data_IF_205924651540
#
_entry.id   IF_205924651540
#
_cell.length_a   1.000
_cell.length_b   1.000
_cell.length_c   1.000
_cell.angle_alpha   90.00
_cell.angle_beta   90.00
_cell.angle_gamma   90.00
#
_symmetry.space_group_name_H-M   'P 1'
#
loop_
_entity.id
_entity.type
_entity.pdbx_description
1 polymer ?
#
# COMPACT_ATOMS: atom_id res chain seq x y z
N UNK A 1 10.80 9.03 4.94
CA UNK A 1 10.29 8.50 3.17
C UNK A 1 11.28 9.57 2.67
N UNK A 2 11.32 9.24 1.16
CA UNK A 2 11.54 9.97 0.28
C UNK A 2 10.04 9.72 -0.87
N UNK A 3 9.13 11.62 -0.48
CA UNK A 3 8.32 11.57 -1.15
C UNK A 3 8.42 12.17 -2.68
N UNK A 4 7.06 11.73 -3.57
CA UNK A 4 7.23 12.17 -5.07
C UNK A 4 6.12 12.75 -5.09
N UNK A 5 5.41 13.76 -5.81
CA UNK A 5 4.42 14.25 -6.22
C UNK A 5 4.84 14.81 -7.83
N UNK A 6 3.36 14.49 -8.41
CA UNK A 6 2.74 14.60 -9.87
C UNK A 6 2.99 15.94 -10.01
N UNK A 7 2.52 16.81 -9.40
CA UNK A 7 2.11 18.51 -9.59
C UNK A 7 2.93 19.77 -8.63
N UNK A 8 3.27 20.63 -8.93
CA UNK A 8 3.74 21.68 -8.02
C UNK A 8 3.29 21.48 -6.42
N UNK A 9 4.19 21.28 -5.85
CA UNK A 9 4.06 21.59 -4.46
C UNK A 9 3.37 22.58 -3.60
N UNK A 10 2.06 22.43 -3.27
CA UNK A 10 1.58 23.42 -2.57
C UNK A 10 1.76 24.02 -1.22
N UNK A 11 1.47 24.84 -0.54
CA UNK A 11 1.23 25.37 0.67
C UNK A 11 1.29 24.49 1.90
N UNK A 12 0.21 23.84 1.65
CA UNK A 12 -0.54 22.60 2.58
C UNK A 12 0.20 21.02 2.82
N UNK A 13 0.38 21.14 1.02
CA UNK A 13 1.45 19.51 1.64
C UNK A 13 2.92 19.89 1.92
N UNK A 14 3.49 21.07 1.51
CA UNK A 14 4.49 21.36 2.70
C UNK A 14 4.26 21.56 3.62
N UNK A 15 3.50 21.98 4.19
CA UNK A 15 2.77 21.87 6.09
C UNK A 15 2.71 20.46 6.60
N UNK A 16 2.04 19.30 5.88
CA UNK A 16 2.02 17.89 6.03
C UNK A 16 3.29 17.96 6.36
N UNK A 17 4.07 17.84 5.05
CA UNK A 17 5.23 17.46 4.65
C UNK A 17 6.14 18.29 6.12
N UNK A 18 6.29 19.26 6.79
CA UNK A 18 7.13 20.15 7.90
C UNK A 18 7.12 18.87 9.11
N UNK A 19 6.19 18.88 9.49
CA UNK A 19 5.60 18.08 10.87
C UNK A 19 6.05 16.74 10.88
N UNK A 20 6.07 16.23 9.55
CA UNK A 20 6.40 14.36 9.33
C UNK A 20 8.05 14.38 9.24
N UNK A 21 8.86 13.02 9.77
CA UNK A 21 10.15 12.76 10.03
C UNK A 21 10.40 12.39 8.19
N UNK A 22 11.10 13.12 7.02
CA UNK A 22 11.05 12.67 5.79
C UNK A 22 12.34 12.98 5.42
N UNK A 23 12.97 12.21 4.60
CA UNK A 23 14.43 12.49 4.09
C UNK A 23 14.53 13.78 3.07
N UNK A 24 13.19 13.39 1.92
CA UNK A 24 13.85 14.32 1.03
C UNK A 24 12.08 14.52 -0.11
N UNK A 25 12.02 15.34 -0.88
CA UNK A 25 10.90 15.37 -1.38
C UNK A 25 11.12 15.72 -3.21
N UNK A 26 10.94 14.99 -4.21
CA UNK A 26 11.19 15.03 -5.14
C UNK A 26 9.37 15.95 -5.71
N UNK A 27 9.60 16.59 -6.77
CA UNK A 27 8.66 17.42 -7.56
C UNK A 27 8.78 18.02 -9.03
N UNK A 28 7.80 18.25 -10.07
CA UNK A 28 7.91 19.33 -11.09
C UNK A 28 7.86 20.51 -10.43
N UNK A 29 7.94 21.36 -9.32
CA UNK A 29 7.98 22.37 -9.15
C UNK A 29 7.51 22.47 -7.68
N UNK A 30 7.45 24.05 -6.90
CA UNK A 30 7.21 24.25 -5.77
C UNK A 30 6.91 25.73 -5.75
N UNK A 31 5.95 25.88 -4.92
CA UNK A 31 5.41 27.27 -5.06
C UNK A 31 6.65 27.96 -4.02
N UNK A 32 6.43 29.49 -4.46
CA UNK A 32 7.90 29.94 -3.27
C UNK A 32 7.74 29.44 -1.69
N UNK A 33 6.40 30.07 -1.49
CA UNK A 33 6.23 29.81 0.25
C UNK A 33 6.16 28.31 0.75
N UNK A 34 5.81 27.55 -0.43
CA UNK A 34 5.96 25.86 -0.02
C UNK A 34 7.50 25.43 -0.23
N UNK A 35 8.56 25.74 -0.74
CA UNK A 35 9.59 25.56 -0.60
C UNK A 35 10.24 26.66 0.58
N UNK A 36 10.12 27.77 0.88
CA UNK A 36 10.38 28.22 1.89
C UNK A 36 10.00 27.22 3.76
N UNK A 37 8.97 27.23 3.40
CA UNK A 37 8.81 26.02 4.38
C UNK A 37 9.06 24.27 4.78
N UNK A 38 9.52 23.77 3.90
CA UNK A 38 10.24 22.75 3.27
C UNK A 38 12.00 23.06 3.46
N UNK A 39 12.23 24.23 3.25
CA UNK A 39 14.03 24.65 3.88
C UNK A 39 14.39 24.22 5.49
N UNK A 40 13.00 24.93 5.59
CA UNK A 40 13.00 24.85 7.94
C UNK A 40 13.56 22.98 8.36
N UNK A 41 13.11 22.35 7.24
CA UNK A 41 13.22 20.82 7.67
C UNK A 41 14.74 20.09 7.78
N UNK A 42 14.98 19.75 9.16
CA UNK A 42 16.39 19.30 8.88
C UNK A 42 17.66 20.46 9.11
N UNK A 43 17.14 21.19 9.74
CA UNK A 43 18.00 22.61 10.13
C UNK A 43 18.49 22.88 8.86
N UNK A 44 17.42 23.46 7.85
CA UNK A 44 18.00 23.62 6.87
C UNK A 44 18.56 22.45 5.42
N UNK A 45 19.02 21.78 5.73
CA UNK A 45 19.26 19.97 4.98
C UNK A 45 18.64 18.98 4.54
N UNK A 46 17.29 19.56 4.45
CA UNK A 46 16.01 18.71 3.66
C UNK A 46 16.53 18.65 2.36
N UNK A 47 16.22 17.43 1.92
CA UNK A 47 16.13 17.52 0.63
C UNK A 47 15.13 17.80 -0.41
N UNK A 48 15.11 19.00 -1.49
CA UNK A 48 13.97 19.34 -2.13
C UNK A 48 14.88 19.15 -3.46
N UNK A 49 14.22 18.46 -4.15
CA UNK A 49 14.45 17.89 -5.82
C UNK A 49 13.59 18.45 -7.13
N UNK A 50 14.33 19.30 -7.55
CA UNK A 50 13.04 19.45 -8.84
C UNK A 50 13.11 18.56 -10.07
N UNK A 51 12.31 18.04 -10.34
CA UNK A 51 12.64 17.49 -11.83
C UNK A 51 11.84 17.93 -13.13
N UNK A 52 12.39 17.41 -13.98
CA UNK A 52 12.12 18.39 -15.22
C UNK A 52 10.83 17.37 -15.98
N UNK A 53 9.67 17.82 -15.84
CA UNK A 53 8.22 16.75 -16.35
C UNK A 53 8.50 16.21 -17.60
N UNK A 54 9.17 16.96 -18.68
CA UNK A 54 8.78 16.48 -20.26
C UNK A 54 10.82 15.74 -20.32
N UNK A 55 11.44 15.17 -19.29
CA UNK A 55 12.73 14.36 -19.56
C UNK A 55 12.01 13.22 -19.43
N UNK A 56 12.89 12.11 -20.60
CA UNK A 56 12.64 10.77 -21.06
C UNK A 56 13.63 10.09 -20.90
N UNK A 57 13.83 9.37 -19.61
CA UNK A 57 15.37 8.11 -19.94
C UNK A 57 15.72 7.43 -20.63
N UNK A 58 16.90 7.18 -21.30
CA UNK A 58 17.26 6.18 -22.25
C UNK A 58 16.38 4.81 -21.99
N UNK A 59 16.31 4.32 -23.34
CA UNK A 59 15.78 3.12 -23.78
C UNK A 59 15.88 1.68 -23.00
N UNK A 60 17.46 1.84 -23.01
CA UNK A 60 18.09 0.63 -22.52
C UNK A 60 18.76 0.91 -21.36
N UNK A 61 18.78 0.12 -19.76
CA UNK A 61 19.47 0.51 -18.66
C UNK A 61 20.51 -0.92 -18.14
N UNK A 62 21.19 -0.41 -17.72
CA UNK A 62 22.25 -1.01 -17.22
C UNK A 62 22.81 -1.49 -16.03
N UNK A 63 22.67 -2.30 -15.47
CA UNK A 63 22.83 -2.88 -13.32
C UNK A 63 24.32 -3.64 -14.23
N UNK A 64 25.38 -3.70 -13.07
CA UNK A 64 26.67 -4.10 -12.74
C UNK A 64 26.15 -4.71 -11.91
N UNK A 65 26.53 -6.37 -11.82
CA UNK A 65 26.40 -7.16 -10.66
C UNK A 65 27.98 -8.39 -10.38
N UNK A 66 28.92 -7.96 -9.74
CA UNK A 66 29.86 -8.60 -9.73
C UNK A 66 30.71 -8.48 -10.30
N UNK A 67 30.89 -7.17 -11.06
CA UNK A 67 31.63 -7.20 -12.62
C UNK A 67 30.88 -7.85 -13.97
N UNK A 68 29.81 -7.99 -13.92
CA UNK A 68 29.26 -8.41 -15.42
C UNK A 68 27.99 -7.52 -15.19
N UNK A 69 27.85 -6.73 -16.68
CA UNK A 69 27.12 -5.63 -16.94
C UNK A 69 25.74 -6.42 -17.49
N UNK A 70 24.81 -6.47 -16.78
CA UNK A 70 23.58 -6.94 -17.59
C UNK A 70 22.87 -4.96 -18.80
N UNK A 71 22.08 -5.83 -19.40
CA UNK A 71 21.97 -4.79 -20.64
C UNK A 71 20.38 -5.43 -20.89
N UNK A 72 18.96 -4.28 -20.63
CA UNK A 72 17.85 -4.87 -21.22
C UNK A 72 16.98 -3.30 -20.82
N UNK A 73 15.81 -3.75 -22.08
CA UNK A 73 15.26 -2.20 -22.33
C UNK A 73 14.52 -1.78 -20.86
N UNK A 74 14.44 -0.95 -20.50
CA UNK A 74 13.11 -0.14 -19.51
C UNK A 74 11.67 -0.75 -19.59
N UNK A 75 11.41 -1.05 -18.22
CA UNK A 75 9.49 -1.25 -18.56
C UNK A 75 8.85 -0.12 -18.41
N UNK A 76 8.61 -0.18 -19.93
CA UNK A 76 7.97 1.47 -20.27
C UNK A 76 6.17 0.96 -20.44
N UNK A 77 5.77 0.07 -19.60
CA UNK A 77 4.70 -0.54 -19.60
C UNK A 77 3.64 0.45 -19.42
N UNK A 78 2.68 0.65 -20.28
CA UNK A 78 1.65 1.22 -19.88
C UNK A 78 0.35 0.33 -19.52
N UNK A 79 0.04 1.18 -18.40
CA UNK A 79 -1.41 0.76 -17.25
C UNK A 79 -2.72 2.13 -17.67
N UNK A 80 -2.87 1.67 -18.54
CA UNK A 80 -4.96 1.72 -18.80
C UNK A 80 -5.86 1.26 -18.34
N UNK A 81 -7.02 2.30 -18.96
CA UNK A 81 -8.50 0.91 -19.08
C UNK A 81 -8.24 0.19 -19.42
N UNK A 82 -7.99 -0.28 -20.89
CA UNK A 82 -7.76 -1.73 -21.56
C UNK A 82 -7.01 -2.71 -20.75
N UNK A 83 -6.04 -2.48 -20.26
CA UNK A 83 -5.64 -3.69 -18.98
C UNK A 83 -6.34 -4.37 -18.09
N UNK A 84 -7.60 -4.00 -18.10
CA UNK A 84 -8.67 -4.88 -17.26
C UNK A 84 -10.15 -5.54 -18.26
N UNK A 85 -9.19 -5.50 -19.15
CA UNK A 85 -10.32 -5.66 -20.11
C UNK A 85 -10.50 -7.54 -20.28
N UNK A 86 -9.87 -8.48 -19.76
CA UNK A 86 -9.93 -9.49 -19.95
C UNK A 86 -10.17 -10.25 -18.41
N UNK A 87 -11.33 -10.06 -18.13
CA UNK A 87 -12.25 -10.45 -16.99
C UNK A 87 -12.53 -12.11 -17.36
N UNK A 88 -12.17 -12.86 -16.52
CA UNK A 88 -12.15 -14.16 -16.48
C UNK A 88 -12.83 -14.81 -15.41
N UNK A 89 -13.58 -14.47 -14.26
CA UNK A 89 -14.19 -14.42 -13.70
C UNK A 89 -16.17 -14.61 -14.18
N UNK A 90 -16.72 -15.14 -13.26
CA UNK A 90 -18.52 -15.37 -14.14
C UNK A 90 -19.02 -14.10 -13.76
N UNK A 91 -18.39 -13.37 -12.41
CA UNK A 91 -18.65 -11.77 -12.24
C UNK A 91 -17.86 -11.01 -13.01
N UNK A 92 -18.85 -10.15 -13.99
CA UNK A 92 -18.22 -8.93 -14.86
C UNK A 92 -18.34 -7.72 -14.45
N UNK A 93 -18.81 -7.38 -13.30
CA UNK A 93 -19.16 -6.28 -12.88
C UNK A 93 -17.72 -5.49 -12.77
N UNK A 94 -16.75 -5.06 -13.35
CA UNK A 94 -15.94 -4.38 -13.15
C UNK A 94 -16.58 -2.61 -12.84
N UNK A 95 -16.06 -1.78 -12.14
CA UNK A 95 -16.58 -0.81 -11.59
C UNK A 95 -15.46 0.28 -11.99
N UNK A 96 -15.57 2.10 -12.54
CA UNK A 96 -14.95 2.65 -12.53
C UNK A 96 -13.56 2.81 -11.51
N UNK A 97 -14.59 3.28 -10.42
CA UNK A 97 -13.86 3.06 -9.13
C UNK A 97 -12.69 1.88 -8.54
N UNK A 98 -13.33 0.48 -8.67
CA UNK A 98 -12.38 -0.47 -9.32
C UNK A 98 -11.07 -0.64 -10.39
N UNK A 99 -11.58 -0.43 -11.58
CA UNK A 99 -10.44 -0.06 -12.15
C UNK A 99 -9.29 1.32 -11.94
N UNK A 100 -9.75 2.07 -11.25
CA UNK A 100 -9.08 3.03 -11.04
C UNK A 100 -7.56 2.39 -9.90
N UNK A 101 -8.45 1.93 -8.55
CA UNK A 101 -7.46 1.11 -7.83
C UNK A 101 -6.73 0.09 -8.03
N UNK A 102 -7.23 -0.67 -9.10
CA UNK A 102 -6.49 -1.70 -9.90
C UNK A 102 -5.14 -1.28 -10.74
N UNK A 103 -5.13 -0.16 -11.14
CA UNK A 103 -4.58 0.71 -11.57
C UNK A 103 -3.62 1.41 -10.78
N UNK A 104 -3.55 1.79 -10.01
CA UNK A 104 -2.89 2.15 -8.81
C UNK A 104 -2.35 1.09 -8.41
N UNK A 105 -2.65 0.18 -8.29
CA UNK A 105 -2.27 -1.13 -7.54
C UNK A 105 -0.99 -1.58 -8.66
N UNK A 106 -1.36 -2.06 -9.83
CA UNK A 106 -0.49 -1.93 -10.99
C UNK A 106 0.73 -1.34 -10.73
N UNK A 107 0.64 0.12 -11.06
CA UNK A 107 1.41 1.00 -10.87
C UNK A 107 2.30 0.90 -9.59
N UNK A 108 1.56 0.58 -8.45
CA UNK A 108 2.78 0.73 -7.47
C UNK A 108 3.32 -0.54 -7.53
N UNK A 109 2.96 -1.72 -7.87
CA UNK A 109 4.09 -3.16 -7.86
C UNK A 109 4.79 -3.10 -9.33
N UNK A 110 4.52 -2.47 -10.40
CA UNK A 110 5.89 -1.63 -11.28
C UNK A 110 6.58 -1.33 -10.99
N UNK A 111 6.89 -0.56 -9.67
CA UNK A 111 7.74 -0.02 -8.84
C UNK A 111 7.85 -0.51 -7.48
N UNK A 112 7.41 -1.33 -6.94
CA UNK A 112 7.81 -2.56 -6.04
C UNK A 112 8.85 -3.45 -6.38
N UNK A 113 9.85 -3.51 -5.17
CA UNK A 113 11.04 -4.29 -5.50
C UNK A 113 9.76 -6.08 -5.17
N UNK A 114 10.29 -6.83 -5.92
CA UNK A 114 9.45 -8.28 -6.32
C UNK A 114 9.89 -8.84 -5.00
N UNK A 115 8.97 -10.52 -5.16
CA UNK A 115 7.79 -10.26 -5.52
C UNK A 115 7.19 -9.52 -4.55
N UNK A 116 6.15 -8.50 -5.43
CA UNK A 116 5.31 -7.88 -4.95
C UNK A 116 3.74 -8.15 -5.19
N UNK A 117 2.84 -7.55 -4.16
CA UNK A 117 1.35 -7.81 -3.91
C UNK A 117 1.20 -6.33 -3.16
N UNK A 118 -0.63 -5.65 -3.90
CA UNK A 118 -0.83 -4.54 -3.33
C UNK A 118 -2.17 -4.71 -3.00
N UNK A 119 -2.72 -4.09 -2.01
CA UNK A 119 -4.26 -4.08 -1.81
C UNK A 119 -4.52 -2.48 -1.94
N UNK A 120 -5.46 -2.12 -2.31
CA UNK A 120 -6.05 -0.64 -2.92
C UNK A 120 -7.42 -0.40 -2.20
N UNK A 121 -8.01 0.73 -1.73
CA UNK A 121 -9.27 1.05 -1.25
C UNK A 121 -8.87 2.42 -1.71
N UNK A 122 -10.53 2.95 -2.67
CA UNK A 122 -10.80 4.48 -2.60
C UNK A 122 -9.73 5.54 -2.81
N UNK A 123 -9.04 5.26 -4.01
CA UNK A 123 -7.63 5.41 -4.86
C UNK A 123 -6.69 5.72 -3.66
N UNK A 124 -6.49 4.81 -2.67
CA UNK A 124 -5.15 4.58 -2.08
C UNK A 124 -4.67 3.51 -2.27
N UNK A 125 -3.26 3.14 -1.75
CA UNK A 125 -2.40 1.53 -1.23
C UNK A 125 -2.58 2.01 0.21
N UNK A 126 -3.34 0.97 0.37
CA UNK A 126 -3.57 0.26 2.19
C UNK A 126 -2.73 -0.59 2.65
N UNK A 127 -2.02 -1.61 1.22
CA UNK A 127 -1.45 -2.85 2.30
C UNK A 127 -0.34 -2.88 1.30
N UNK A 128 0.77 -2.95 0.95
CA UNK A 128 1.74 -3.25 0.33
C UNK A 128 2.78 -4.71 0.87
N UNK A 129 2.86 -5.34 0.25
CA UNK A 129 4.39 -6.51 0.50
C UNK A 129 5.50 -6.51 -1.08
N UNK A 130 6.64 -6.23 -0.15
CA UNK A 130 7.78 -6.01 -0.67
C UNK A 130 8.58 -6.92 -0.95
N UNK A 131 9.65 -7.56 -1.62
CA UNK A 131 10.52 -8.34 -1.67
C UNK A 131 11.13 -9.72 -1.05
N UNK A 132 9.29 -10.38 -0.82
CA UNK A 132 8.57 -11.84 -0.53
C UNK A 132 8.98 -12.93 -1.57
N UNK A 133 9.99 -13.77 -1.13
CA UNK A 133 9.61 -15.06 -1.94
C UNK A 133 8.61 -15.74 -2.23
N UNK A 134 7.86 -16.13 -1.24
CA UNK A 134 6.54 -16.83 -1.45
C UNK A 134 5.41 -16.06 -2.10
N UNK A 135 4.57 -16.47 -2.76
CA UNK A 135 3.53 -15.79 -3.27
C UNK A 135 2.21 -15.57 -1.59
N UNK A 136 2.20 -16.64 -1.48
CA UNK A 136 1.13 -16.34 -0.21
C UNK A 136 1.46 -15.42 0.89
N UNK A 137 3.06 -15.59 1.22
CA UNK A 137 3.49 -14.74 2.18
C UNK A 137 3.48 -13.31 1.93
N UNK A 138 3.40 -12.98 0.67
CA UNK A 138 3.33 -11.69 0.13
C UNK A 138 2.27 -11.04 0.16
N UNK A 139 1.27 -12.21 -0.26
CA UNK A 139 -0.12 -11.83 -0.05
C UNK A 139 -0.59 -12.01 1.49
N UNK A 140 -0.30 -12.20 2.49
CA UNK A 140 -0.58 -12.40 4.12
C UNK A 140 0.24 -11.04 4.39
N UNK A 141 1.50 -10.60 4.27
CA UNK A 141 1.91 -9.42 4.81
C UNK A 141 1.14 -8.39 4.08
N UNK A 142 1.14 -8.40 2.99
CA UNK A 142 0.43 -7.22 2.15
C UNK A 142 -1.18 -6.93 2.90
N UNK A 143 -1.61 -7.94 3.04
CA UNK A 143 -3.13 -7.76 3.53
C UNK A 143 -2.94 -7.43 5.19
N UNK A 144 -2.32 -7.92 6.27
CA UNK A 144 -2.12 -7.72 7.24
C UNK A 144 -1.47 -6.15 7.82
N UNK A 145 -1.36 -5.47 6.46
CA UNK A 145 -0.88 -3.96 6.11
C UNK A 145 -2.49 -3.24 6.17
N UNK A 146 -3.27 -3.82 5.17
CA UNK A 146 -4.10 -3.73 4.85
C UNK A 146 -5.13 -3.62 6.03
N UNK A 147 -5.32 -4.57 6.41
CA UNK A 147 -6.02 -5.06 7.84
C UNK A 147 -5.78 -3.90 9.00
N UNK A 148 -5.11 -3.80 9.63
CA UNK A 148 -3.90 -3.03 10.05
C UNK A 148 -4.67 -0.84 9.80
N UNK A 149 -4.39 -1.03 8.88
CA UNK A 149 -5.03 0.46 8.17
C UNK A 149 -6.32 0.44 8.27
N UNK A 150 -7.14 -0.73 8.28
CA UNK A 150 -8.46 -0.67 8.27
C UNK A 150 -9.07 -0.94 9.74
N UNK A 151 -8.46 -1.50 10.62
CA UNK A 151 -8.42 -1.45 12.29
C UNK A 151 -8.14 -0.20 13.11
N UNK A 152 -7.20 0.72 12.32
CA UNK A 152 -7.07 2.05 12.59
C UNK A 152 -8.06 3.36 12.24
N UNK A 153 -8.81 3.04 12.15
CA UNK A 153 -10.32 3.80 11.83
C UNK A 153 -11.22 3.44 12.59
N UNK A 154 -11.61 2.41 13.37
CA UNK A 154 -12.15 1.72 14.25
C UNK A 154 -13.01 2.59 15.22
N UNK A 155 -13.94 2.98 15.68
CA UNK A 155 -14.62 3.78 16.70
C UNK A 155 -13.91 3.49 18.08
N UNK A 156 -13.03 2.46 18.48
CA UNK A 156 -12.35 2.00 19.44
C UNK A 156 -11.08 2.45 19.29
N UNK A 157 -10.48 2.90 18.27
CA UNK A 157 -9.26 3.01 17.87
C UNK A 157 -8.95 4.48 17.75
N UNK A 158 -10.12 5.39 17.18
CA UNK A 158 -10.28 6.76 17.44
C UNK A 158 -10.74 7.28 18.27
N UNK A 159 -11.06 6.90 19.39
CA UNK A 159 -11.89 7.20 20.85
C UNK A 159 -10.47 7.06 21.62
N UNK A 160 -9.19 6.64 21.61
CA UNK A 160 -8.50 6.36 22.59
C UNK A 160 -8.44 7.97 22.75
N UNK A 161 -7.83 7.75 24.79
CA UNK A 161 -7.80 9.27 25.18
C UNK A 161 -6.24 9.33 25.43
N UNK A 162 -5.37 9.71 24.65
CA UNK A 162 -4.37 10.16 24.60
C UNK A 162 -4.16 11.70 26.32
N UNK A 163 -2.65 11.58 26.63
CA UNK A 163 -1.89 12.46 26.95
C UNK A 163 -1.93 13.43 26.39
N UNK A 164 -2.18 14.69 26.85
CA UNK A 164 -1.96 16.10 26.35
C UNK A 164 -0.82 16.42 25.80
N UNK A 165 0.83 15.89 26.44
CA UNK A 165 1.84 16.28 26.12
C UNK A 165 2.60 15.10 25.45
N UNK A 166 1.83 13.90 24.61
CA UNK A 166 2.32 12.68 23.91
C UNK A 166 2.32 13.54 22.46
N UNK A 167 3.69 13.45 21.85
CA UNK A 167 3.87 13.44 20.42
C UNK A 167 3.39 12.43 19.49
N UNK A 168 3.38 13.26 18.09
CA UNK A 168 2.69 12.54 17.30
C UNK A 168 2.81 11.15 17.11
N UNK A 169 3.92 10.91 16.42
CA UNK A 169 5.06 9.54 17.01
C UNK A 169 4.91 8.57 17.68
N UNK A 170 5.15 9.01 19.14
CA UNK A 170 4.72 8.20 20.03
C UNK A 170 3.17 7.66 20.07
N UNK A 171 2.17 8.66 19.47
CA UNK A 171 0.71 8.08 19.55
C UNK A 171 0.82 6.61 18.63
N UNK A 172 1.13 7.29 17.28
CA UNK A 172 1.08 6.61 16.61
C UNK A 172 1.52 5.09 16.23
N UNK A 173 3.10 5.04 17.34
CA UNK A 173 3.44 4.33 17.74
C UNK A 173 2.85 3.08 18.94
N UNK A 174 1.68 3.72 19.49
CA UNK A 174 0.82 3.40 20.69
C UNK A 174 -0.15 2.38 20.12
N UNK A 175 -0.78 3.40 18.90
CA UNK A 175 -2.09 2.55 18.32
C UNK A 175 -1.57 1.54 17.26
N UNK A 176 -0.33 1.38 17.20
CA UNK A 176 0.49 0.26 16.13
C UNK A 176 0.50 -1.26 17.09
N UNK A 177 0.73 -0.33 18.58
CA UNK A 177 0.66 -1.68 19.40
C UNK A 177 -0.50 -1.98 19.98
N UNK A 178 -1.65 -1.11 20.04
CA UNK A 178 -2.76 -1.27 20.65
C UNK A 178 -3.80 -2.52 19.53
N UNK A 179 -3.66 -2.03 18.45
CA UNK A 179 -4.20 -3.00 17.42
C UNK A 179 -3.59 -4.52 17.15
N UNK A 180 -1.86 -4.58 17.58
CA UNK A 180 -1.41 -5.93 17.08
C UNK A 180 -1.16 -6.64 18.16
N UNK A 181 -1.26 -7.91 18.33
CA UNK A 181 -0.77 -8.49 19.58
C UNK A 181 0.24 -8.66 20.72
N UNK A 182 0.72 -7.68 20.38
CA UNK A 182 1.69 -6.69 21.48
C UNK A 182 0.71 -5.78 22.17
N UNK A 183 -0.23 -5.60 22.38
CA UNK A 183 -1.00 -4.58 22.85
C UNK A 183 -0.78 -4.58 24.87
N UNK A 184 -0.38 -5.56 25.31
CA UNK A 184 -0.09 -5.30 26.25
C UNK A 184 1.24 -4.77 26.58
N UNK A 185 2.32 -4.22 25.58
CA UNK A 185 3.80 -3.49 25.78
C UNK A 185 2.77 -2.29 26.00
N UNK A 186 1.52 -2.14 25.66
CA UNK A 186 1.02 -0.36 26.25
C UNK A 186 -0.11 -0.03 27.17
N UNK A 187 -0.88 -1.71 27.21
CA UNK A 187 -1.85 -1.93 28.30
C UNK A 187 -1.51 -1.94 29.68
N UNK A 188 -0.20 -2.62 29.34
CA UNK A 188 -0.03 -3.18 31.28
C UNK A 188 0.13 -1.85 32.21
N UNK A 189 -0.25 -2.40 33.33
CA UNK A 189 0.29 -1.53 34.32
C UNK A 189 1.43 -0.78 34.54
N UNK A 190 1.11 0.55 34.69
CA UNK A 190 2.55 1.63 34.82
C UNK A 190 3.10 1.75 33.33
N UNK A 191 2.94 1.36 32.12
CA UNK A 191 2.96 1.61 30.91
C UNK A 191 1.86 2.65 30.38
N UNK A 192 0.63 2.32 30.48
CA UNK A 192 -0.63 2.62 29.66
C UNK A 192 -0.58 4.42 30.58
N UNK A 193 -0.71 4.90 31.73
CA UNK A 193 -0.41 5.64 32.34
C UNK A 193 0.78 6.84 31.82
N UNK A 194 1.87 6.48 31.23
CA UNK A 194 2.63 7.44 30.11
C UNK A 194 2.22 7.36 29.00
N UNK A 195 0.69 7.01 28.37
CA UNK A 195 0.27 7.02 27.47
C UNK A 195 -0.90 7.87 26.84
N UNK A 196 -2.24 6.97 28.02
CA UNK A 196 -3.63 7.54 27.63
C UNK A 196 -3.80 8.18 29.28
N UNK A 197 -4.67 8.82 28.96
CA UNK A 197 -5.65 9.41 30.08
C UNK A 197 -6.21 8.34 31.08
N UNK A 198 -7.00 7.13 30.29
CA UNK A 198 -7.92 6.34 30.94
C UNK A 198 -7.48 5.02 30.41
N UNK A 199 -7.11 4.18 30.74
CA UNK A 199 -6.59 2.72 30.47
C UNK A 199 -7.80 2.02 29.02
N UNK A 200 -7.05 1.94 28.05
CA UNK A 200 -7.86 1.82 26.70
C UNK A 200 -8.32 0.20 27.22
N UNK A 201 -9.67 -0.40 27.23
CA UNK A 201 -9.86 -1.65 26.73
C UNK A 201 -8.98 -2.33 25.66
N UNK A 202 -8.60 -3.68 25.77
CA UNK A 202 -8.42 -4.70 25.28
C UNK A 202 -9.26 -4.61 23.71
N UNK A 203 -8.71 -4.18 22.56
CA UNK A 203 -9.25 -4.81 21.43
C UNK A 203 -9.26 -5.99 20.75
N UNK A 204 -9.83 -6.75 21.53
CA UNK A 204 -10.11 -8.28 21.08
C UNK A 204 -10.39 -9.08 19.47
N UNK A 205 -9.56 -9.85 19.75
CA UNK A 205 -9.68 -10.67 18.39
C UNK A 205 -10.84 -10.53 17.74
N UNK A 206 -12.05 -11.12 18.55
CA UNK A 206 -13.50 -10.92 17.89
C UNK A 206 -13.83 -9.45 17.56
N UNK A 207 -13.94 -8.30 18.08
CA UNK A 207 -14.16 -7.58 18.17
C UNK A 207 -13.54 -6.53 16.83
N UNK A 208 -11.87 -6.96 16.76
CA UNK A 208 -11.36 -6.64 15.03
C UNK A 208 -11.58 -7.18 14.21
N UNK A 209 -11.90 -8.64 14.46
CA UNK A 209 -12.83 -9.52 13.27
C UNK A 209 -13.97 -8.95 12.84
N UNK A 210 -15.02 -8.79 13.83
CA UNK A 210 -16.14 -8.04 13.53
C UNK A 210 -16.20 -6.31 12.63
N UNK A 211 -14.66 -5.41 12.78
CA UNK A 211 -14.38 -4.50 12.39
C UNK A 211 -13.76 -4.63 11.08
N UNK A 212 -13.10 -5.69 10.92
CA UNK A 212 -12.56 -6.02 9.51
C UNK A 212 -13.73 -6.66 8.62
N UNK A 213 -14.42 -7.63 8.98
CA UNK A 213 -15.80 -7.50 7.88
C UNK A 213 -16.60 -6.91 7.57
N UNK A 214 -16.10 -5.73 7.91
CA UNK A 214 -16.75 -3.89 7.50
C UNK A 214 -16.13 -3.88 6.22
N UNK A 215 -14.80 -4.07 6.05
CA UNK A 215 -14.00 -3.79 4.85
C UNK A 215 -14.50 -4.50 3.23
N UNK A 216 -15.40 -3.60 2.39
CA UNK A 216 -15.38 -4.26 1.34
C UNK A 216 -14.80 -3.50 0.57
N UNK A 217 -14.63 -4.00 -0.82
CA UNK A 217 -14.85 -3.39 -2.30
C UNK A 217 -12.93 -2.71 -2.05
N UNK A 218 -12.49 -3.25 -2.16
CA UNK A 218 -10.63 -3.73 -1.93
C UNK A 218 -10.46 -4.35 -3.15
N UNK A 219 -9.62 -3.26 -3.62
CA UNK A 219 -8.71 -4.12 -5.24
C UNK A 219 -7.75 -4.51 -4.40
N UNK A 220 -6.90 -5.83 -5.29
CA UNK A 220 -5.80 -6.58 -5.04
C UNK A 220 -4.90 -7.13 -6.44
N UNK A 221 -3.99 -6.03 -6.68
CA UNK A 221 -2.94 -6.61 -7.52
C UNK A 221 -1.73 -7.43 -7.33
N UNK A 222 -0.61 -8.18 -8.47
CA UNK A 222 -0.38 -8.90 -8.17
C UNK A 222 0.85 -8.91 -9.43
N UNK A 223 2.28 -8.96 -8.90
CA UNK A 223 3.29 -8.79 -9.92
C UNK A 223 2.82 -9.58 -11.08
N UNK A 224 3.15 -10.94 -10.34
CA UNK A 224 3.09 -12.11 -10.95
C UNK A 224 1.87 -13.41 -10.65
N UNK A 225 1.22 -14.23 -11.34
CA UNK A 225 0.29 -14.52 -11.42
C UNK A 225 0.18 -15.40 -9.99
N UNK A 226 -1.06 -15.58 -9.33
CA UNK A 226 -1.14 -16.42 -8.21
C UNK A 226 -0.94 -18.24 -8.68
N UNK A 227 -0.16 -18.78 -7.78
CA UNK A 227 -0.26 -20.34 -8.11
C UNK A 227 -1.20 -21.35 -7.38
N UNK A 228 -1.86 -20.93 -6.57
CA UNK A 228 -2.98 -21.34 -5.99
C UNK A 228 -4.34 -20.39 -5.24
N UNK A 229 -5.64 -21.36 -5.07
CA UNK A 229 -6.13 -19.98 -4.74
C UNK A 229 -6.63 -19.15 -3.22
N UNK A 230 -5.64 -20.08 -2.54
CA UNK A 230 -5.34 -19.61 -1.23
C UNK A 230 -4.84 -18.15 -0.72
N UNK A 231 -4.41 -17.36 -2.10
CA UNK A 231 -4.12 -15.92 -1.88
C UNK A 231 -5.54 -15.23 -2.14
N UNK A 232 -6.36 -15.63 -3.17
CA UNK A 232 -8.01 -15.31 -3.16
C UNK A 232 -8.71 -15.36 -1.48
N UNK A 233 -8.50 -16.69 -1.18
CA UNK A 233 -8.90 -16.74 0.67
C UNK A 233 -8.75 -16.08 1.42
N UNK A 234 -6.93 -15.87 1.07
CA UNK A 234 -6.16 -14.99 2.38
C UNK A 234 -6.83 -12.86 1.89
N UNK A 235 -7.08 -12.61 0.69
CA UNK A 235 -7.73 -11.29 0.05
C UNK A 235 -8.76 -11.30 0.63
N UNK A 236 -10.15 -12.15 0.51
CA UNK A 236 -11.15 -12.41 1.19
C UNK A 236 -11.58 -11.61 2.28
N UNK A 237 -10.72 -12.10 3.07
CA UNK A 237 -10.62 -12.21 4.31
C UNK A 237 -10.28 -10.85 5.04
N UNK A 238 -9.79 -9.98 3.70
CA UNK A 238 -9.48 -8.30 4.02
C UNK A 238 -10.16 -7.17 2.52
N UNK A 239 -11.39 -7.79 2.43
CA UNK A 239 -12.47 -7.30 1.89
C UNK A 239 -12.46 -7.38 0.46
N UNK A 240 -11.79 -7.69 0.02
CA UNK A 240 -11.60 -7.66 -1.66
C UNK A 240 -12.37 -8.49 -2.69
N UNK A 241 -12.92 -7.44 -3.64
CA UNK A 241 -13.80 -7.78 -4.54
C UNK A 241 -13.33 -7.72 -5.68
N UNK A 242 -12.40 -7.07 -6.30
CA UNK A 242 -11.38 -7.00 -7.30
C UNK A 242 -10.13 -7.15 -7.44
N UNK A 243 -9.72 -7.93 -8.41
CA UNK A 243 -8.40 -8.81 -8.69
C UNK A 243 -7.43 -8.80 -10.35
N UNK A 244 -6.78 -8.09 -9.73
CA UNK A 244 -5.70 -8.10 -11.27
C UNK A 244 -4.24 -9.00 -11.20
N UNK A 245 -4.53 -9.97 -11.83
CA UNK A 245 -3.28 -10.34 -12.09
C UNK A 245 -2.82 -11.01 -13.71
N UNK A 246 -1.24 -11.28 -13.84
CA UNK A 246 -1.15 -11.81 -15.16
C UNK A 246 -1.33 -13.00 -15.99
N UNK A 247 -1.99 -14.36 -14.93
CA UNK A 247 -2.57 -14.92 -15.37
C UNK A 247 -1.04 -16.12 -16.13
N UNK A 248 -1.60 -17.27 -16.36
CA UNK A 248 -0.63 -17.85 -16.63
C UNK A 248 0.05 -19.05 -15.54
N UNK A 249 -0.78 -19.33 -14.77
CA UNK A 249 -0.89 -20.65 -13.69
C UNK A 249 -1.28 -21.44 -14.24
N UNK A 250 -0.66 -23.05 -13.73
CA UNK A 250 -1.22 -24.35 -14.47
C UNK A 250 -3.03 -24.41 -13.71
N UNK A 251 -2.75 -24.01 -12.46
CA UNK A 251 -3.78 -23.92 -11.80
C UNK A 251 -4.73 -22.53 -11.86
N UNK A 252 -4.99 -21.94 -12.83
CA UNK A 252 -5.56 -20.51 -13.13
C UNK A 252 -7.42 -20.89 -12.58
N UNK A 253 -7.57 -22.01 -13.28
CA UNK A 253 -8.75 -23.21 -12.72
C UNK A 253 -9.04 -22.62 -11.50
N UNK A 254 -8.69 -23.24 -10.79
CA UNK A 254 -8.51 -23.28 -8.46
C UNK A 254 -8.97 -21.88 -8.87
N UNK A 255 -7.86 -20.66 -8.98
CA UNK A 255 -7.63 -19.39 -8.74
C UNK A 255 -9.30 -18.63 -8.81
N UNK A 256 -9.50 -18.93 -10.33
CA UNK A 256 -11.06 -18.59 -10.95
C UNK A 256 -12.10 -19.04 -10.27
N UNK A 257 -12.00 -20.01 -9.93
CA UNK A 257 -13.20 -20.89 -9.06
C UNK A 257 -13.00 -19.93 -7.44
N UNK A 258 -12.08 -20.18 -6.53
CA UNK A 258 -11.74 -19.46 -5.48
C UNK A 258 -12.64 -17.96 -5.84
N UNK A 259 -12.05 -17.22 -6.74
CA UNK A 259 -12.97 -15.87 -6.61
C UNK A 259 -14.06 -15.57 -7.03
N UNK A 260 -14.71 -16.64 -8.21
CA UNK A 260 -16.15 -17.31 -8.54
C UNK A 260 -16.79 -17.29 -7.05
N UNK A 261 -16.47 -18.04 -5.91
CA UNK A 261 -16.49 -18.65 -4.63
C UNK A 261 -17.09 -17.24 -3.89
N UNK A 262 -16.65 -16.55 -3.85
CA UNK A 262 -16.80 -15.24 -3.30
C UNK A 262 -17.39 -13.96 -4.30
N UNK A 263 -18.05 -14.65 -5.60
CA UNK A 263 -17.94 -13.21 -6.21
C UNK A 263 -17.57 -12.04 -6.70
N UNK A 264 -15.94 -12.30 -6.69
CA UNK A 264 -15.55 -11.35 -7.37
C UNK A 264 -15.00 -11.25 -8.52
N UNK A 265 -14.43 -10.49 -9.19
CA UNK A 265 -14.06 -9.70 -10.05
C UNK A 265 -12.60 -10.00 -10.55
N UNK A 266 -12.34 -10.96 -11.64
CA UNK A 266 -11.25 -10.74 -11.51
C UNK A 266 -10.65 -10.56 -13.38
N UNK A 267 -9.37 -9.62 -13.25
CA UNK A 267 -9.16 -9.56 -14.55
C UNK A 267 -7.27 -9.55 -14.71
N UNK A 268 -6.79 -10.87 -16.12
CA UNK A 268 -5.82 -11.13 -16.58
C UNK A 268 -5.20 -10.42 -17.02
N UNK A 269 -3.88 -9.49 -16.77
CA UNK A 269 -3.83 -8.33 -17.35
C UNK A 269 -2.35 -8.91 -18.65
N UNK A 270 -2.34 -10.23 -18.50
CA UNK A 270 -1.12 -11.35 -19.59
C UNK A 270 -0.24 -10.60 -19.38
N UNK A 271 0.48 -9.45 -18.40
CA UNK A 271 1.75 -9.08 -18.43
C UNK A 271 2.87 -9.29 -16.76
N UNK A 272 3.94 -9.53 -16.85
CA UNK A 272 4.52 -9.51 -15.18
C UNK A 272 4.90 -8.26 -15.15
N UNK A 273 5.04 -7.67 -13.81
CA UNK A 273 5.60 -6.65 -13.39
C UNK A 273 7.04 -6.41 -12.33
N UNK A 274 7.79 -7.36 -12.82
CA UNK A 274 8.94 -7.65 -11.84
C UNK A 274 10.22 -6.81 -11.36
N UNK A 275 10.40 -6.20 -10.63
CA UNK A 275 11.13 -5.34 -10.32
C UNK A 275 12.39 -5.62 -8.88
N UNK A 276 13.70 -5.08 -9.91
CA UNK A 276 14.67 -5.81 -9.10
C UNK A 276 15.80 -5.04 -9.09
#
# INVERSE_FOLDING_TARGET
>A
DFISLSDVCDVDTARLIKREVSDGVIAPGYEPEALEILKQKKKGNYNVIQIDPDYVPAALEHKEVYGVTFEQGRNELHIGDDFFDNIVTENKEMTKEAKIDLAIAMITLKYTQSNSVCYVKDGQAIGIGAGQQSRIHCTRLAGQKADNWWLRQSPKVMNLQFLDKIGRADRDNAIDLYIGDEYMDVLEEGKWQQTFKVKPEVFTREEKREWLDKMTDVALGSDAFFPFGDNIERAYKSGVKYVAQPGGSVRDDNVIEACNSHDMVMAFTGIRLFHH
#
